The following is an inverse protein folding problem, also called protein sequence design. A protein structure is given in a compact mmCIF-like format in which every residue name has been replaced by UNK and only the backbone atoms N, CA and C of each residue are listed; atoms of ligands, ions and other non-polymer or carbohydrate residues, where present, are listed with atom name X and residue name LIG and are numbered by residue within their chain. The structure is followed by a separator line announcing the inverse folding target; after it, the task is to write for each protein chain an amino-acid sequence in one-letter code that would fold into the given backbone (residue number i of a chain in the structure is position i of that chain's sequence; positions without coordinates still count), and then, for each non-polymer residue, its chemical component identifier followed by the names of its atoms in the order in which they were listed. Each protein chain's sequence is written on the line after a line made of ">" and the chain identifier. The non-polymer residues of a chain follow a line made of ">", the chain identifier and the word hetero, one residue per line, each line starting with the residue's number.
data_IF_234780686967
#
_entry.id   IF_234780686967
#
_cell.length_a   1.000
_cell.length_b   1.000
_cell.length_c   1.000
_cell.angle_alpha   90.00
_cell.angle_beta   90.00
_cell.angle_gamma   90.00
#
_symmetry.space_group_name_H-M   'P 1'
#
loop_
_entity.id
_entity.type
_entity.pdbx_description
1 polymer ?
#
# COMPACT_ATOMS: atom_id res chain seq x y z
N UNK A 1 -9.30 -25.40 -7.62
CA UNK A 1 -9.80 -25.39 -6.35
C UNK A 1 -8.27 -25.06 -5.51
N UNK A 2 -8.16 -23.83 -5.08
CA UNK A 2 -6.65 -23.92 -4.61
C UNK A 2 -6.79 -23.97 -3.32
N UNK A 3 -6.10 -25.37 -2.98
CA UNK A 3 -6.30 -25.68 -1.59
C UNK A 3 -4.70 -24.40 -0.92
N UNK A 4 -5.13 -23.66 -0.72
CA UNK A 4 -4.09 -22.91 0.49
C UNK A 4 -5.11 -22.98 1.57
N UNK A 5 -5.21 -23.86 2.03
CA UNK A 5 -5.48 -24.15 3.34
C UNK A 5 -4.63 -23.99 4.57
N UNK A 6 -4.68 -22.28 4.58
CA UNK A 6 -3.87 -21.79 5.48
C UNK A 6 -3.88 -20.35 6.14
N UNK A 7 -4.79 -19.78 7.16
CA UNK A 7 -4.86 -18.53 7.38
C UNK A 7 -6.07 -17.76 6.28
N UNK A 8 -6.57 -18.54 5.61
CA UNK A 8 -7.41 -17.64 4.61
C UNK A 8 -8.01 -18.92 3.17
N UNK A 9 -9.09 -18.94 3.69
CA UNK A 9 -9.88 -19.62 2.39
C UNK A 9 -9.99 -18.88 1.54
N UNK A 10 -9.42 -18.64 0.20
CA UNK A 10 -9.18 -18.28 -1.07
C UNK A 10 -10.93 -18.01 -1.60
N UNK A 11 -12.02 -17.90 -0.78
CA UNK A 11 -13.49 -17.95 -1.07
C UNK A 11 -13.16 -16.38 -1.00
N UNK A 12 -14.17 -15.88 -1.90
CA UNK A 12 -14.53 -14.85 -2.91
C UNK A 12 -15.09 -13.75 -1.11
N UNK A 13 -15.64 -14.63 -0.34
CA UNK A 13 -16.59 -14.42 0.87
C UNK A 13 -16.35 -15.22 2.11
N UNK A 14 -16.12 -14.32 2.91
CA UNK A 14 -16.26 -15.45 4.76
C UNK A 14 -17.78 -16.26 4.61
N UNK A 15 -17.84 -17.56 4.86
CA UNK A 15 -18.81 -18.25 4.83
C UNK A 15 -18.26 -18.68 6.60
N UNK A 16 -20.27 -19.02 7.22
CA UNK A 16 -19.88 -20.21 8.64
C UNK A 16 -19.02 -20.90 8.92
N UNK A 17 -18.62 -21.67 7.41
CA UNK A 17 -18.10 -22.88 7.55
C UNK A 17 -16.27 -22.44 7.64
N UNK A 18 -15.82 -21.20 6.72
CA UNK A 18 -14.44 -21.23 7.43
C UNK A 18 -14.28 -20.62 8.58
N UNK A 19 -15.09 -20.14 9.11
CA UNK A 19 -14.92 -19.75 10.60
C UNK A 19 -14.79 -20.94 11.85
N UNK A 20 -15.96 -21.83 11.14
CA UNK A 20 -16.12 -23.03 11.70
C UNK A 20 -14.57 -24.03 11.76
N UNK A 21 -14.23 -23.82 10.39
CA UNK A 21 -13.25 -24.65 9.95
C UNK A 21 -11.22 -23.77 11.06
N UNK A 22 -11.72 -22.42 11.10
CA UNK A 22 -10.66 -21.36 11.72
C UNK A 22 -10.82 -21.56 13.54
N UNK A 23 -12.10 -22.25 14.04
CA UNK A 23 -12.36 -22.24 15.32
C UNK A 23 -11.66 -23.60 15.61
N UNK A 24 -11.88 -24.77 14.44
CA UNK A 24 -11.92 -26.32 14.89
C UNK A 24 -10.12 -26.19 14.94
N UNK A 25 -9.30 -25.24 13.91
CA UNK A 25 -7.64 -25.76 13.96
C UNK A 25 -7.10 -24.58 15.17
N UNK A 26 -7.83 -24.19 15.71
CA UNK A 26 -7.60 -23.28 16.57
C UNK A 26 -6.83 -21.64 16.18
N UNK A 27 -7.48 -21.41 15.03
CA UNK A 27 -6.57 -19.77 14.39
C UNK A 27 -7.77 -18.87 15.20
N UNK A 28 -7.32 -18.20 15.15
CA UNK A 28 -7.84 -16.74 15.70
C UNK A 28 -7.63 -15.51 14.76
N UNK A 29 -6.99 -15.65 13.30
CA UNK A 29 -7.02 -14.69 12.71
C UNK A 29 -7.55 -15.03 11.28
N UNK A 30 -8.01 -14.41 10.36
CA UNK A 30 -8.75 -15.53 9.29
C UNK A 30 -8.64 -14.09 8.27
N UNK A 31 -8.37 -14.13 7.35
CA UNK A 31 -7.99 -13.10 6.12
C UNK A 31 -8.70 -13.69 4.78
N UNK A 32 -9.54 -12.50 4.09
CA UNK A 32 -10.43 -12.85 3.11
C UNK A 32 -9.86 -11.53 2.25
N UNK A 33 -10.29 -11.90 0.87
CA UNK A 33 -10.01 -10.38 -0.23
C UNK A 33 -11.52 -10.02 -0.39
N UNK A 34 -12.85 -10.07 -0.08
CA UNK A 34 -13.94 -9.47 0.17
C UNK A 34 -14.04 -9.61 1.88
N UNK A 35 -14.42 -8.29 2.22
CA UNK A 35 -14.60 -7.69 3.22
C UNK A 35 -16.32 -8.22 3.40
N UNK A 36 -16.25 -8.92 4.78
CA UNK A 36 -17.43 -9.69 5.26
C UNK A 36 -18.82 -8.79 5.70
N UNK A 37 -18.73 -7.23 5.51
CA UNK A 37 -19.17 -5.70 5.44
C UNK A 37 -18.94 -5.22 5.06
N UNK A 38 -20.24 -5.08 4.09
CA UNK A 38 -20.00 -4.06 2.76
C UNK A 38 -21.08 -2.92 3.23
N UNK A 39 -21.51 -2.82 3.95
CA UNK A 39 -22.31 -1.88 4.23
C UNK A 39 -22.99 -1.70 6.12
N UNK A 40 -23.28 -0.98 6.70
CA UNK A 40 -23.12 -0.43 8.00
C UNK A 40 -24.40 -1.13 8.51
N UNK A 41 -23.56 -2.20 9.85
CA UNK A 41 -25.72 -2.58 10.30
C UNK A 41 -25.81 -1.94 11.71
N UNK A 42 -26.89 -1.29 11.49
CA UNK A 42 -27.74 -0.84 12.98
C UNK A 42 -27.92 -1.34 14.08
N UNK A 43 -28.11 -2.84 13.89
CA UNK A 43 -28.23 -3.92 14.81
C UNK A 43 -27.56 -5.55 14.35
N UNK A 44 -26.78 -6.19 15.21
CA UNK A 44 -26.58 -7.40 15.15
C UNK A 44 -27.54 -8.55 15.59
N UNK A 45 -28.14 -8.85 15.33
CA UNK A 45 -28.95 -10.04 16.06
C UNK A 45 -29.11 -11.52 15.25
N UNK A 46 -28.42 -11.71 14.36
CA UNK A 46 -28.19 -13.23 13.91
C UNK A 46 -29.08 -13.56 12.82
N UNK A 47 -29.88 -12.63 12.07
CA UNK A 47 -30.51 -12.91 11.40
C UNK A 47 -30.65 -13.37 9.83
N UNK A 48 -29.08 -13.07 9.71
CA UNK A 48 -28.46 -12.98 8.49
C UNK A 48 -27.13 -13.83 8.64
N UNK A 49 -26.41 -14.32 7.24
CA UNK A 49 -25.47 -15.02 7.38
C UNK A 49 -24.36 -14.56 7.99
N UNK A 50 -24.25 -13.07 7.38
CA UNK A 50 -23.09 -11.49 7.79
C UNK A 50 -23.00 -11.70 9.73
N UNK A 51 -24.12 -11.60 10.17
CA UNK A 51 -24.45 -11.27 11.30
C UNK A 51 -23.97 -12.24 12.22
N UNK A 52 -24.01 -13.59 11.77
CA UNK A 52 -24.08 -14.85 12.64
C UNK A 52 -22.68 -14.94 12.21
N UNK A 53 -21.84 -14.86 11.18
CA UNK A 53 -20.21 -14.81 11.07
C UNK A 53 -19.80 -13.93 12.03
N UNK A 54 -20.67 -12.83 12.18
CA UNK A 54 -19.86 -11.92 12.72
C UNK A 54 -19.60 -11.91 14.94
N UNK A 55 -20.94 -12.54 14.91
CA UNK A 55 -21.25 -13.25 16.09
C UNK A 55 -20.63 -14.26 16.36
N UNK A 56 -20.31 -15.20 15.33
CA UNK A 56 -19.10 -16.24 15.78
C UNK A 56 -18.11 -16.05 15.58
N UNK A 57 -17.57 -14.78 15.23
CA UNK A 57 -16.47 -14.47 15.22
C UNK A 57 -16.04 -13.81 16.53
N UNK A 58 -16.89 -12.97 16.93
CA UNK A 58 -16.14 -12.20 18.39
C UNK A 58 -16.77 -13.50 19.46
N UNK A 59 -17.40 -14.39 19.44
CA UNK A 59 -17.93 -15.47 20.62
C UNK A 59 -16.50 -15.97 20.86
N UNK A 60 -15.83 -16.32 19.52
CA UNK A 60 -14.17 -17.05 19.79
C UNK A 60 -12.85 -16.71 19.50
N UNK A 61 -13.12 -14.81 19.75
CA UNK A 61 -12.11 -14.06 19.58
C UNK A 61 -11.12 -14.47 18.37
N UNK A 62 -11.94 -13.90 17.02
CA UNK A 62 -11.58 -14.59 16.16
C UNK A 62 -11.05 -13.05 15.11
N UNK A 63 -10.36 -12.06 15.03
CA UNK A 63 -10.35 -11.23 13.51
C UNK A 63 -10.52 -11.83 12.42
N UNK A 64 -10.90 -11.04 12.08
CA UNK A 64 -11.01 -11.18 10.35
C UNK A 64 -10.77 -9.74 9.87
N UNK A 65 -9.67 -9.82 8.73
CA UNK A 65 -9.32 -9.20 8.24
C UNK A 65 -9.02 -9.17 6.53
N UNK A 66 -9.91 -7.57 5.72
CA UNK A 66 -10.10 -8.15 4.66
C UNK A 66 -9.39 -7.11 3.75
N UNK A 67 -8.38 -7.74 2.97
CA UNK A 67 -7.12 -6.80 2.23
C UNK A 67 -8.18 -6.71 0.87
N UNK A 68 -9.02 -6.01 0.49
CA UNK A 68 -9.68 -6.08 -0.39
C UNK A 68 -9.22 -5.00 -1.69
N UNK A 69 -9.51 -3.72 -2.07
CA UNK A 69 -8.46 -2.60 -3.11
C UNK A 69 -7.30 -2.77 -2.45
N UNK A 70 -7.02 -3.10 -1.19
CA UNK A 70 -5.48 -2.92 -1.02
C UNK A 70 -4.25 -3.69 -1.12
N UNK A 71 -4.96 -5.10 -1.27
CA UNK A 71 -4.30 -6.23 -2.01
C UNK A 71 -4.28 -5.92 -4.20
N UNK A 72 -5.85 -5.50 -4.65
CA UNK A 72 -5.45 -5.05 -6.03
C UNK A 72 -4.50 -4.15 -6.29
N UNK A 73 -4.30 -2.81 -5.33
CA UNK A 73 -3.47 -1.96 -5.83
C UNK A 73 -1.72 -1.95 -5.25
N UNK A 74 -1.72 -2.90 -4.50
CA UNK A 74 0.07 -3.41 -3.94
C UNK A 74 0.46 -3.41 -5.06
N UNK A 75 2.08 -3.20 -4.72
CA UNK A 75 3.30 -4.06 -5.86
C UNK A 75 2.94 -5.48 -5.07
N UNK A 76 3.32 -6.74 -6.03
CA UNK A 76 3.21 -7.79 -6.21
C UNK A 76 1.76 -8.24 -5.32
N UNK A 77 1.04 -7.61 -5.50
CA UNK A 77 -0.68 -7.86 -5.04
C UNK A 77 -1.17 -8.75 -6.44
N UNK A 78 -2.22 -8.65 -5.94
CA UNK A 78 -3.38 -9.75 -7.33
C UNK A 78 -3.11 -9.26 -8.56
N UNK A 79 -2.88 -8.40 -9.03
CA UNK A 79 -2.61 -7.90 -10.32
C UNK A 79 -1.66 -7.98 -11.04
N UNK A 80 -0.33 -7.99 -10.01
CA UNK A 80 0.76 -8.51 -10.37
C UNK A 80 0.85 -10.08 -10.42
N UNK A 81 0.34 -10.76 -9.53
CA UNK A 81 0.50 -12.35 -9.84
C UNK A 81 -0.56 -12.54 -10.99
N UNK A 82 -1.57 -12.19 -11.37
CA UNK A 82 -1.97 -12.36 -13.17
C UNK A 82 -1.17 -12.04 -13.70
N UNK A 83 -0.26 -11.05 -13.80
CA UNK A 83 0.23 -10.87 -15.02
C UNK A 83 1.44 -11.48 -14.82
N UNK A 84 1.92 -11.99 -14.05
CA UNK A 84 2.93 -13.39 -13.75
C UNK A 84 2.62 -15.06 -13.89
N UNK A 85 0.92 -14.80 -13.77
CA UNK A 85 0.73 -16.03 -14.28
C UNK A 85 0.44 -16.09 -15.94
N UNK A 86 0.34 -15.14 -16.65
CA UNK A 86 -0.08 -14.56 -18.02
C UNK A 86 1.46 -14.74 -18.64
N UNK A 87 2.41 -14.74 -17.97
CA UNK A 87 3.86 -13.79 -18.69
C UNK A 87 3.99 -12.99 -19.14
N UNK A 88 3.05 -12.27 -18.43
CA UNK A 88 3.74 -10.61 -19.22
C UNK A 88 4.88 -9.95 -18.19
N UNK A 89 5.76 -9.51 -19.55
CA UNK A 89 6.61 -8.70 -19.16
C UNK A 89 6.81 -6.95 -19.26
N UNK A 90 7.75 -6.34 -18.24
CA UNK A 90 7.81 -4.81 -18.53
C UNK A 90 6.82 -3.92 -17.83
N UNK A 91 5.89 -4.78 -16.84
CA UNK A 91 4.92 -3.90 -16.22
C UNK A 91 4.73 -2.92 -15.74
N UNK A 92 3.78 -2.20 -15.55
CA UNK A 92 3.47 -1.10 -15.37
C UNK A 92 2.22 -1.05 -14.67
N UNK A 93 1.92 -0.22 -13.70
CA UNK A 93 0.77 0.32 -12.79
C UNK A 93 -0.43 0.48 -14.23
N UNK A 94 -1.58 0.21 -14.73
CA UNK A 94 -2.34 1.37 -15.52
C UNK A 94 -3.05 2.16 -14.99
N UNK A 95 -2.94 2.32 -14.33
CA UNK A 95 -3.86 3.93 -13.07
C UNK A 95 -2.76 3.94 -11.47
N UNK A 96 -1.97 4.67 -11.61
CA UNK A 96 -1.37 5.08 -10.59
C UNK A 96 -1.94 5.51 -9.72
N UNK A 97 -1.86 5.39 -8.07
CA UNK A 97 -2.31 6.14 -7.24
C UNK A 97 -2.32 7.73 -7.02
N UNK A 98 -2.90 8.70 -7.06
CA UNK A 98 -2.79 9.88 -7.06
C UNK A 98 -2.57 10.58 -5.33
N UNK A 99 -2.16 11.59 -4.87
CA UNK A 99 -2.43 11.89 -3.80
C UNK A 99 -1.81 10.98 -2.73
N UNK A 100 -0.75 10.03 -3.34
CA UNK A 100 -0.59 9.41 -1.89
C UNK A 100 1.33 9.29 -1.70
N UNK A 101 2.03 10.57 -1.85
CA UNK A 101 3.07 10.92 -1.85
C UNK A 101 3.14 12.14 -1.10
N UNK A 102 4.02 12.49 -0.07
CA UNK A 102 4.18 13.18 0.81
C UNK A 102 5.91 13.81 0.80
N UNK A 103 6.24 14.78 0.79
CA UNK A 103 7.32 15.35 1.01
C UNK A 103 7.58 16.07 2.79
N UNK A 104 8.03 14.94 3.21
CA UNK A 104 8.99 15.94 4.60
C UNK A 104 9.94 16.77 4.36
N UNK A 105 9.58 17.45 5.35
CA UNK A 105 11.17 18.86 5.32
C UNK A 105 11.79 19.00 7.10
N UNK A 106 12.38 18.63 7.48
CA UNK A 106 12.75 18.82 8.69
C UNK A 106 14.15 19.76 8.98
N UNK A 107 14.17 20.41 9.97
CA UNK A 107 15.72 21.24 10.02
C UNK A 107 16.57 20.52 11.29
N UNK A 108 17.66 20.02 11.10
CA UNK A 108 18.78 19.20 12.03
C UNK A 108 19.98 19.83 12.13
N UNK A 109 20.63 20.01 13.48
CA UNK A 109 21.77 20.62 13.79
C UNK A 109 22.77 19.98 13.17
N UNK A 110 23.52 20.14 12.59
CA UNK A 110 24.83 19.75 11.41
C UNK A 110 25.09 18.31 11.71
N UNK A 111 25.65 18.09 13.38
CA UNK A 111 25.98 17.02 13.84
C UNK A 111 25.30 15.62 13.80
N UNK A 112 23.96 16.02 13.62
CA UNK A 112 23.39 15.16 14.06
C UNK A 112 22.15 15.05 12.70
N UNK A 113 22.23 15.38 11.77
CA UNK A 113 21.67 15.52 10.29
C UNK A 113 22.03 13.70 10.18
N UNK A 114 22.91 13.07 10.06
CA UNK A 114 23.06 12.11 9.14
C UNK A 114 22.28 10.75 10.04
N UNK A 115 22.45 11.21 11.55
CA UNK A 115 21.57 9.74 12.18
C UNK A 115 20.16 9.99 12.12
N UNK A 116 19.77 11.26 11.93
CA UNK A 116 18.55 11.79 11.61
C UNK A 116 18.01 11.07 10.39
N UNK A 117 18.60 11.29 9.10
CA UNK A 117 18.27 10.73 8.24
C UNK A 117 18.67 9.81 7.35
N UNK A 118 19.18 8.62 8.23
CA UNK A 118 19.59 7.50 8.80
C UNK A 118 18.10 6.70 9.05
N UNK A 119 17.03 7.20 10.24
CA UNK A 119 16.20 7.03 10.95
C UNK A 119 15.07 7.24 9.91
N UNK A 120 15.15 8.48 9.09
CA UNK A 120 13.55 8.65 7.74
C UNK A 120 13.83 7.68 7.09
N UNK A 121 14.91 7.07 6.81
CA UNK A 121 15.57 6.20 5.73
C UNK A 121 15.20 4.60 5.94
N UNK A 122 15.22 4.47 7.25
CA UNK A 122 14.72 3.57 8.24
C UNK A 122 13.32 2.85 8.15
N UNK A 123 12.50 4.04 8.12
CA UNK A 123 11.07 4.45 8.75
C UNK A 123 10.47 4.06 7.33
N UNK A 124 11.29 4.39 6.10
CA UNK A 124 10.57 4.05 4.70
C UNK A 124 10.33 5.41 4.15
N UNK A 125 11.44 5.92 4.48
CA UNK A 125 11.63 7.54 3.14
C UNK A 125 12.59 7.21 2.09
N UNK A 126 12.22 8.06 1.32
CA UNK A 126 13.30 8.29 0.02
C UNK A 126 13.55 7.27 -1.11
N UNK A 127 12.78 6.62 -1.08
CA UNK A 127 12.29 5.50 -2.22
C UNK A 127 12.05 6.17 -3.64
N UNK A 128 12.48 6.48 -4.68
CA UNK A 128 11.75 6.46 -5.81
C UNK A 128 12.44 5.82 -7.30
N UNK A 129 11.47 5.60 -7.73
CA UNK A 129 11.69 3.95 -8.69
C UNK A 129 12.57 2.83 -7.71
N UNK A 130 14.01 2.79 -8.58
CA UNK A 130 14.49 1.76 -8.15
C UNK A 130 15.85 2.42 -6.88
N UNK A 131 15.75 3.70 -6.88
CA UNK A 131 16.36 4.23 -5.86
C UNK A 131 16.24 4.48 -4.62
N UNK A 132 16.76 4.19 -3.64
CA UNK A 132 15.95 4.47 -1.95
C UNK A 132 17.38 5.66 -1.35
N UNK A 133 17.21 5.73 -0.27
CA UNK A 133 17.91 6.48 1.00
C UNK A 133 17.73 8.00 -0.15
N UNK A 134 16.67 8.42 -0.93
CA UNK A 134 16.96 9.67 -1.70
C UNK A 134 16.43 11.11 -0.62
N UNK A 135 17.81 12.08 -0.34
CA UNK A 135 16.82 12.86 0.11
C UNK A 135 17.36 14.11 -0.39
N UNK A 136 17.47 15.51 -0.78
CA UNK A 136 18.29 16.43 -0.68
C UNK A 136 18.15 17.62 0.43
N UNK A 137 19.48 17.76 0.63
CA UNK A 137 20.00 18.47 1.73
C UNK A 137 20.92 20.27 1.51
N UNK A 138 19.97 20.65 2.34
CA UNK A 138 20.73 21.88 2.44
C UNK A 138 21.03 22.54 3.73
N UNK A 139 22.28 22.78 3.80
CA UNK A 139 23.31 24.00 4.77
C UNK A 139 22.46 25.56 4.82
N UNK A 140 21.99 25.64 6.15
CA UNK A 140 21.09 27.03 6.56
C UNK A 140 21.44 27.34 7.88
N UNK A 141 20.99 28.42 8.42
CA UNK A 141 20.72 28.55 9.74
C UNK A 141 19.21 28.62 10.24
N UNK A 142 18.94 27.91 11.44
CA UNK A 142 17.57 28.13 11.99
C UNK A 142 18.00 29.14 13.25
N UNK A 143 16.76 30.18 13.66
CA UNK A 143 16.38 30.46 14.68
C UNK A 143 15.46 30.22 15.42
N UNK A 144 15.88 30.18 16.99
CA UNK A 144 14.63 30.14 17.83
C UNK A 144 14.74 30.79 19.47
N UNK A 145 14.09 30.88 20.00
CA UNK A 145 13.59 31.73 21.49
C UNK A 145 13.21 30.62 22.69
N UNK A 146 14.01 30.30 22.92
CA UNK A 146 13.23 29.08 24.11
C UNK A 146 12.42 30.38 25.04
N UNK A 147 11.41 29.65 25.36
CA UNK A 147 10.70 30.07 26.80
C UNK A 147 11.12 29.21 27.71
N UNK A 148 10.36 30.11 29.46
CA UNK A 148 10.54 29.03 30.19
C UNK A 148 9.68 28.05 30.33
N UNK A 149 10.39 26.88 31.04
CA UNK A 149 9.90 25.98 31.08
C UNK A 149 10.36 24.72 30.17
N UNK A 150 10.82 25.18 29.19
CA UNK A 150 11.43 24.34 28.43
C UNK A 150 13.21 23.73 28.28
N UNK A 151 13.60 22.94 27.99
CA UNK A 151 15.09 21.89 27.80
C UNK A 151 15.26 22.43 26.51
N UNK A 152 16.17 23.19 26.17
CA UNK A 152 16.58 23.30 24.51
C UNK A 152 17.59 22.72 24.89
N UNK A 153 17.96 22.05 23.90
CA UNK A 153 19.30 21.19 23.21
C UNK A 153 20.61 21.86 23.20
N UNK A 154 20.05 23.10 22.77
CA UNK A 154 21.28 24.25 22.63
C UNK A 154 20.60 25.62 22.74
N UNK A 155 20.94 27.07 23.08
CA UNK A 155 21.01 28.01 22.95
C UNK A 155 20.30 28.82 24.80
N UNK A 156 20.06 29.59 25.24
CA UNK A 156 19.37 30.29 26.20
C UNK A 156 18.48 30.30 26.16
N UNK A 157 17.29 30.10 27.12
CA UNK A 157 16.29 30.60 27.81
C UNK A 157 16.12 32.18 27.47
N UNK A 158 14.99 32.47 26.89
CA UNK A 158 15.03 34.07 26.65
C UNK A 158 15.59 35.05 25.93
N UNK A 159 16.68 34.07 25.23
CA UNK A 159 17.76 34.79 24.00
C UNK A 159 17.36 34.43 22.62
N UNK A 160 17.42 34.96 21.92
CA UNK A 160 17.32 34.41 20.40
C UNK A 160 18.45 33.66 20.15
N UNK A 161 18.55 32.33 19.47
CA UNK A 161 19.77 31.43 19.40
C UNK A 161 19.50 31.72 17.83
N UNK A 162 21.23 31.48 17.12
CA UNK A 162 21.27 30.81 15.55
C UNK A 162 22.21 29.49 15.63
N UNK A 163 21.39 28.61 15.22
CA UNK A 163 21.79 27.05 15.09
C UNK A 163 22.23 26.77 13.34
N UNK A 164 23.71 26.72 13.37
CA UNK A 164 23.92 26.06 12.08
C UNK A 164 22.75 24.56 11.84
N UNK A 165 22.28 24.67 10.81
CA UNK A 165 21.39 23.25 10.89
C UNK A 165 21.26 23.09 8.85
N UNK A 166 21.22 21.81 8.92
CA UNK A 166 20.73 21.20 7.80
C UNK A 166 19.43 20.60 7.39
N UNK A 167 19.14 21.70 6.43
CA UNK A 167 17.32 20.90 5.68
C UNK A 167 17.61 20.12 5.14
N UNK A 168 16.95 18.85 5.64
CA UNK A 168 16.17 17.58 4.98
C UNK A 168 14.89 17.51 4.47
N UNK A 169 15.04 17.67 2.92
CA UNK A 169 13.96 17.14 1.81
C UNK A 169 14.05 15.48 2.04
N UNK A 170 12.44 14.88 2.17
CA UNK A 170 12.52 13.54 1.42
C UNK A 170 11.31 13.07 1.19
N UNK A 171 11.45 12.11 0.49
CA UNK A 171 9.90 11.47 -0.31
C UNK A 171 9.64 10.30 0.87
N UNK A 172 7.99 10.85 1.08
CA UNK A 172 7.08 8.96 1.46
C UNK A 172 5.96 8.91 1.27
N UNK A 173 5.62 7.72 1.08
CA UNK A 173 4.53 7.57 0.97
C UNK A 173 3.22 7.73 1.80
N UNK A 174 1.73 8.18 1.98
CA UNK A 174 1.15 8.89 2.81
C UNK A 174 1.24 7.17 4.09
N UNK A 175 0.82 6.45 3.33
CA UNK A 175 0.94 5.22 4.71
C UNK A 175 1.66 4.99 5.69
N UNK A 176 3.07 5.65 5.41
CA UNK A 176 3.92 5.92 6.18
C UNK A 176 4.16 6.70 7.02
N UNK A 177 3.02 7.94 7.24
CA UNK A 177 3.47 9.11 7.69
C UNK A 177 3.83 8.62 9.26
N UNK A 178 2.78 8.06 9.53
CA UNK A 178 2.70 7.84 11.65
C UNK A 178 4.07 7.19 11.80
N UNK A 179 4.69 5.99 11.21
CA UNK A 179 5.68 5.41 11.42
C UNK A 179 6.73 6.33 11.21
N UNK A 180 7.35 6.97 9.92
CA UNK A 180 7.77 8.34 9.82
C UNK A 180 8.22 9.50 10.96
N UNK A 181 7.02 9.91 11.31
CA UNK A 181 6.94 10.83 11.98
C UNK A 181 7.27 10.16 13.31
N UNK A 182 7.23 9.17 13.89
CA UNK A 182 8.01 8.46 15.07
C UNK A 182 8.93 8.32 15.30
N UNK A 183 9.93 8.35 13.98
CA UNK A 183 10.93 7.77 14.13
C UNK A 183 11.94 9.01 14.29
N UNK A 184 11.18 10.44 13.53
CA UNK A 184 11.75 11.64 13.40
C UNK A 184 12.05 11.81 14.48
N UNK A 185 10.70 11.91 15.63
CA UNK A 185 10.40 12.45 16.91
C UNK A 185 11.63 11.53 18.33
N UNK A 186 11.99 10.60 17.95
CA UNK A 186 13.03 9.59 18.44
C UNK A 186 14.14 9.92 18.45
N UNK A 187 14.44 10.40 17.39
CA UNK A 187 15.85 10.79 16.85
C UNK A 187 16.51 12.20 17.01
N UNK A 188 15.26 12.95 16.97
CA UNK A 188 16.18 14.25 16.68
C UNK A 188 16.07 14.93 17.72
N UNK A 189 17.38 15.83 18.49
CA UNK A 189 17.93 16.30 19.58
C UNK A 189 17.10 17.15 19.80
N UNK A 190 16.10 17.98 19.35
CA UNK A 190 15.10 19.21 19.85
C UNK A 190 14.20 18.72 20.40
N UNK A 191 13.65 19.39 21.74
CA UNK A 191 12.26 18.80 22.50
C UNK A 191 10.97 18.96 21.81
N UNK A 192 11.25 19.90 20.98
CA UNK A 192 9.69 20.24 19.79
C UNK A 192 10.69 20.53 18.24
N UNK A 193 10.86 19.64 17.62
CA UNK A 193 11.46 19.86 16.23
C UNK A 193 10.48 20.68 15.08
N UNK A 194 10.96 21.28 14.42
CA UNK A 194 10.30 22.17 13.26
C UNK A 194 10.18 20.78 12.45
N UNK A 195 9.32 20.01 11.74
CA UNK A 195 8.83 19.46 10.48
C UNK A 195 7.74 19.99 9.54
N UNK A 196 8.14 20.06 8.46
CA UNK A 196 6.43 20.07 7.39
C UNK A 196 6.42 18.90 6.51
N UNK A 197 5.08 18.62 6.23
CA UNK A 197 4.71 18.09 5.61
C UNK A 197 3.56 18.52 4.00
N UNK A 198 4.32 18.47 3.24
CA UNK A 198 3.73 18.71 1.72
C UNK A 198 2.81 17.77 1.17
N UNK A 199 1.96 17.65 0.79
CA UNK A 199 1.04 16.36 -0.37
C UNK A 199 1.78 16.72 -1.76
N UNK A 200 2.24 15.88 -2.34
CA UNK A 200 2.75 15.74 -3.69
C UNK A 200 1.63 14.93 -4.25
N UNK A 201 1.29 16.18 -5.76
CA UNK A 201 0.95 15.60 -7.12
C UNK A 201 1.34 14.61 -7.95
N UNK A 202 2.16 14.20 -7.13
CA UNK A 202 2.92 13.06 -8.30
C UNK A 202 2.57 12.04 -7.85
N UNK A 203 2.06 11.35 -9.42
CA UNK A 203 1.93 9.47 -9.22
C UNK A 203 2.59 8.60 -8.42
N UNK A 204 2.03 8.00 -7.70
CA UNK A 204 3.15 6.96 -7.08
C UNK A 204 2.68 5.35 -8.18
N UNK A 205 4.22 5.25 -8.80
CA UNK A 205 4.10 4.48 -10.26
C UNK A 205 4.07 2.46 -9.24
N UNK A 206 4.68 2.42 -7.85
CA UNK A 206 4.29 1.44 -7.62
C UNK A 206 2.83 0.88 -7.14
N UNK A 207 2.07 1.66 -7.09
CA UNK A 207 0.45 1.28 -6.58
C UNK A 207 -0.60 1.69 -7.07
N UNK A 208 -1.94 1.21 -7.66
CA UNK A 208 -2.95 1.60 -8.96
C UNK A 208 -3.50 0.23 -9.15
N UNK A 209 -4.23 0.84 -9.54
CA UNK A 209 -4.91 0.03 -10.38
C UNK A 209 -4.95 -0.55 -11.79
N UNK A 210 -4.97 -1.74 -11.79
CA UNK A 210 -4.86 -2.36 -12.91
C UNK A 210 -2.99 -2.34 -13.00
N UNK A 211 -2.87 -3.20 -14.17
CA UNK A 211 -1.31 -3.36 -14.80
C UNK A 211 -1.73 -3.67 -16.35
N UNK A 212 -0.83 -3.55 -17.15
CA UNK A 212 -0.55 -3.27 -17.93
C UNK A 212 1.36 -3.81 -18.41
N UNK A 213 1.03 -4.42 -19.29
CA UNK A 213 2.20 -5.27 -19.67
C UNK A 213 2.60 -5.84 -20.73
N UNK A 214 3.72 -6.70 -21.30
CA UNK A 214 4.09 -7.03 -22.64
C UNK A 214 3.80 -8.82 -22.77
N UNK A 215 3.80 -9.31 -23.56
CA UNK A 215 4.04 -11.17 -24.27
C UNK A 215 4.97 -10.56 -24.75
N UNK A 216 6.29 -11.87 -24.28
CA UNK A 216 7.82 -11.97 -25.29
C UNK A 216 6.99 -11.82 -26.82
N UNK A 217 5.77 -12.90 -27.26
CA UNK A 217 6.06 -13.22 -29.01
C UNK A 217 4.26 -12.82 -29.06
N UNK A 218 3.91 -12.00 -30.06
CA UNK A 218 2.60 -11.71 -30.52
C UNK A 218 1.87 -13.02 -30.78
N UNK A 219 0.57 -12.88 -30.47
CA UNK A 219 -0.24 -14.53 -30.24
C UNK A 219 -1.42 -13.81 -30.63
N UNK A 220 -2.30 -14.72 -31.23
CA UNK A 220 -3.27 -14.43 -31.90
C UNK A 220 -4.83 -13.92 -30.32
N UNK A 221 -5.86 -13.57 -30.81
CA UNK A 221 -6.87 -13.50 -29.81
C UNK A 221 -7.51 -14.41 -29.70
N UNK A 222 -7.75 -15.95 -30.33
CA UNK A 222 -8.02 -16.83 -30.06
C UNK A 222 -7.05 -18.29 -29.34
N UNK A 223 -5.81 -17.55 -29.74
CA UNK A 223 -4.86 -18.15 -28.79
C UNK A 223 -4.80 -18.08 -27.48
N UNK A 224 -4.32 -16.63 -27.02
CA UNK A 224 -4.66 -15.75 -25.91
C UNK A 224 -5.69 -16.11 -25.32
N UNK A 225 -6.52 -16.56 -25.52
CA UNK A 225 -7.81 -16.80 -25.09
C UNK A 225 -8.06 -17.73 -24.79
N UNK A 226 -7.83 -19.55 -25.15
CA UNK A 226 -7.69 -20.35 -24.84
C UNK A 226 -6.57 -20.41 -23.83
N UNK A 227 -5.78 -19.86 -24.00
CA UNK A 227 -4.28 -19.50 -22.74
C UNK A 227 -4.69 -19.48 -21.44
N UNK A 228 -5.51 -18.15 -21.51
CA UNK A 228 -6.11 -17.78 -20.32
C UNK A 228 -6.90 -18.89 -19.84
N UNK A 229 -7.92 -19.24 -20.70
CA UNK A 229 -8.65 -20.33 -19.70
C UNK A 229 -7.75 -21.58 -19.12
N UNK A 230 -7.08 -22.04 -19.76
CA UNK A 230 -5.98 -22.98 -19.59
C UNK A 230 -5.07 -22.72 -18.04
N UNK A 231 -4.56 -21.47 -18.31
CA UNK A 231 -4.16 -21.21 -17.10
C UNK A 231 -4.88 -20.87 -15.72
N UNK A 232 -6.14 -20.05 -16.00
CA UNK A 232 -6.78 -20.19 -14.90
C UNK A 232 -7.82 -21.31 -14.84
N UNK A 233 -7.39 -22.24 -15.80
CA UNK A 233 -8.70 -23.80 -15.52
C UNK A 233 -9.78 -23.27 -15.01
N UNK A 234 -10.49 -21.68 -16.33
CA UNK A 234 -12.00 -21.94 -15.97
C UNK A 234 -12.68 -22.46 -16.99
N UNK A 235 -14.67 -22.76 -16.57
CA UNK A 235 -14.72 -23.37 -17.84
C UNK A 235 -15.23 -22.61 -19.06
N UNK A 236 -15.04 -21.50 -18.97
CA UNK A 236 -15.65 -20.49 -19.83
C UNK A 236 -14.34 -19.12 -19.40
N UNK A 237 -14.58 -18.83 -20.80
CA UNK A 237 -14.24 -17.13 -21.03
C UNK A 237 -14.68 -16.36 -21.78
N UNK A 238 -15.62 -15.41 -21.44
CA UNK A 238 -16.25 -14.11 -22.12
C UNK A 238 -15.58 -13.10 -22.62
N UNK A 239 -16.15 -13.46 -23.98
CA UNK A 239 -15.27 -12.32 -24.53
C UNK A 239 -16.19 -11.21 -25.67
N UNK A 240 -15.53 -10.04 -26.21
CA UNK A 240 -16.30 -9.15 -27.01
C UNK A 240 -15.76 -10.31 -28.54
N UNK A 241 -16.72 -9.32 -29.60
CA UNK A 241 -15.96 -9.98 -30.91
C UNK A 241 -15.00 -9.96 -31.09
N UNK A 242 -14.23 -10.66 -31.50
CA UNK A 242 -12.92 -10.70 -32.13
C UNK A 242 -12.36 -9.59 -33.38
N UNK A 243 -11.21 -8.99 -33.30
CA UNK A 243 -11.22 -7.73 -34.19
C UNK A 243 -10.21 -8.44 -35.19
N UNK A 244 -9.25 -10.02 -34.87
CA UNK A 244 -8.85 -10.28 -35.69
C UNK A 244 -7.15 -9.85 -35.55
N UNK A 245 -6.85 -9.12 -34.46
CA UNK A 245 -5.55 -8.30 -34.31
C UNK A 245 -4.78 -9.89 -33.49
N UNK A 246 -3.56 -9.16 -33.90
CA UNK A 246 -2.26 -9.85 -32.56
C UNK A 246 -1.98 -9.17 -31.60
N UNK A 247 -2.18 -10.19 -30.41
CA UNK A 247 -2.04 -8.84 -29.08
C UNK A 247 -0.36 -9.64 -28.44
N UNK A 248 -0.11 -8.41 -28.52
CA UNK A 248 1.35 -7.91 -27.78
C UNK A 248 1.18 -7.79 -26.43
N UNK A 249 0.17 -6.75 -26.43
CA UNK A 249 0.30 -5.99 -25.20
C UNK A 249 -1.24 -6.31 -24.58
N UNK A 250 -1.23 -6.13 -22.79
CA UNK A 250 -2.10 -6.54 -22.53
C UNK A 250 -2.05 -6.08 -21.11
N UNK A 251 -3.69 -5.24 -21.08
CA UNK A 251 -4.21 -4.60 -19.58
C UNK A 251 -5.07 -5.46 -18.96
N UNK A 252 -4.51 -5.99 -17.33
CA UNK A 252 -5.71 -6.30 -16.73
C UNK A 252 -5.75 -5.85 -15.59
N UNK A 253 -6.70 -6.15 -15.26
CA UNK A 253 -7.67 -5.94 -13.19
C UNK A 253 -8.03 -6.99 -13.02
N UNK A 254 -7.52 -7.46 -11.93
CA UNK A 254 -8.75 -7.96 -11.06
C UNK A 254 -9.44 -7.84 -10.67
N UNK A 255 -11.21 -8.14 -10.66
CA UNK A 255 -12.19 -7.50 -9.81
C UNK A 255 -13.02 -6.83 -10.65
N UNK A 256 -13.50 -5.37 -10.03
CA UNK A 256 -14.13 -5.04 -11.13
C UNK A 256 -13.75 -3.58 -11.93
N UNK A 257 -12.92 -4.22 -13.13
CA UNK A 257 -12.00 -2.97 -14.14
C UNK A 257 -13.00 -2.61 -14.97
N UNK A 258 -13.92 -2.35 -15.34
CA UNK A 258 -14.59 -1.44 -16.18
C UNK A 258 -14.03 -0.13 -16.31
N UNK A 259 -13.80 0.30 -15.09
CA UNK A 259 -13.61 2.22 -15.09
C UNK A 259 -12.25 2.27 -15.55
N UNK A 260 -11.65 1.50 -15.52
CA UNK A 260 -9.94 1.51 -16.45
C UNK A 260 -10.21 1.07 -17.55
N UNK A 261 -11.18 0.96 -18.31
CA UNK A 261 -11.28 0.57 -20.01
C UNK A 261 -10.61 1.92 -20.65
N UNK A 262 -10.52 3.27 -20.38
CA UNK A 262 -10.28 4.07 -21.35
C UNK A 262 -8.89 4.75 -20.99
N UNK A 263 -8.29 3.79 -20.30
CA UNK A 263 -6.58 4.13 -20.10
C UNK A 263 -5.98 2.70 -20.28
N UNK A 264 -6.62 1.37 -21.10
CA UNK A 264 -6.14 0.49 -21.34
C UNK A 264 -6.18 0.65 -23.34
#
# INVERSE_FOLDING_TARGET
>A
SSTSRGLGDVYKRQTEAVLDEAIALGYNLVISHHPLIFKGYKSITGKDYVERCILKAIKNDIVIYSAHTNLDNAQGGVNYKIAEKIGLKNLKVLEPKENSLIKLVTFVPDAQADSVREALFAAGCGNIGNYDSCSYNLKGEGTFRAKEGTHPFCGTIGELHHENEVRIETILPVYKKAEVIKALLSVHPYEEPAFDLYPLQNDWLQAGSGIVGELDESETELEFLKRIKKIFEVGCVRHNKLTGREIQKVALCGGAGAFLLPQA
#
